data_IF_148193315674
#
_entry.id   IF_148193315674
#
_cell.length_a   1.000
_cell.length_b   1.000
_cell.length_c   1.000
_cell.angle_alpha   90.00
_cell.angle_beta   90.00
_cell.angle_gamma   90.00
#
_symmetry.space_group_name_H-M   'P 1'
#
loop_
_entity.id
_entity.type
_entity.pdbx_description
1 polymer ?
#
# COMPACT_ATOMS: atom_id res chain seq x y z
N UNK A 1 22.87 19.15 -12.33
CA UNK A 1 22.53 17.80 -12.40
C UNK A 1 22.84 16.99 -14.14
N UNK A 2 21.34 17.11 -14.91
CA UNK A 2 21.34 16.39 -16.33
C UNK A 2 22.76 16.13 -16.98
N UNK A 3 23.20 17.35 -16.87
CA UNK A 3 24.64 17.42 -17.65
C UNK A 3 25.75 16.71 -17.41
N UNK A 4 25.79 15.89 -15.97
CA UNK A 4 26.76 15.21 -15.54
C UNK A 4 26.72 13.92 -15.20
N UNK A 5 25.34 13.52 -15.69
CA UNK A 5 25.10 12.03 -16.23
C UNK A 5 25.29 11.25 -17.09
N UNK A 6 25.76 10.06 -17.64
CA UNK A 6 26.02 9.30 -18.21
C UNK A 6 24.92 8.88 -19.67
N UNK A 7 24.68 8.78 -20.49
CA UNK A 7 23.45 8.38 -21.50
C UNK A 7 22.61 7.23 -20.84
N UNK A 8 21.61 6.94 -20.38
CA UNK A 8 20.45 6.15 -19.86
C UNK A 8 20.79 6.60 -18.64
N UNK A 9 21.45 7.50 -17.53
CA UNK A 9 21.43 7.61 -16.37
C UNK A 9 20.83 8.45 -15.48
N UNK A 10 20.36 8.05 -14.77
CA UNK A 10 18.84 8.43 -13.87
C UNK A 10 19.33 9.07 -12.87
N UNK A 11 18.50 9.99 -12.41
CA UNK A 11 18.29 10.78 -11.48
C UNK A 11 16.90 11.22 -10.60
N UNK A 12 17.07 10.52 -9.37
CA UNK A 12 15.48 10.53 -8.69
C UNK A 12 15.82 11.57 -7.32
N UNK A 13 14.64 12.52 -7.22
CA UNK A 13 14.13 13.44 -6.48
C UNK A 13 12.91 13.66 -5.31
N UNK A 14 13.42 13.56 -4.45
CA UNK A 14 12.00 13.35 -3.84
C UNK A 14 11.31 14.78 -3.42
N UNK A 15 9.47 14.47 -3.58
CA UNK A 15 8.60 15.31 -3.77
C UNK A 15 7.26 15.39 -2.86
N UNK A 16 7.60 15.68 -1.35
CA UNK A 16 6.46 15.71 -0.21
C UNK A 16 5.69 16.66 -0.91
N UNK A 17 4.58 16.29 -1.65
CA UNK A 17 3.50 16.79 -1.78
C UNK A 17 2.71 16.97 -0.42
N UNK A 18 2.59 16.52 0.90
CA UNK A 18 2.15 17.11 1.46
C UNK A 18 2.54 18.42 2.42
N UNK A 19 4.21 18.92 2.22
CA UNK A 19 4.24 19.66 2.88
C UNK A 19 4.57 20.69 1.38
N UNK A 20 4.16 20.77 0.59
CA UNK A 20 3.82 21.73 -0.65
C UNK A 20 2.76 22.19 -0.59
N UNK A 21 2.18 23.78 -1.12
CA UNK A 21 1.28 23.96 -1.64
C UNK A 21 1.21 23.40 -3.63
N UNK A 22 0.04 23.38 -3.50
CA UNK A 22 -0.36 22.44 -5.06
C UNK A 22 0.68 22.80 -6.14
N UNK A 23 0.27 24.43 -6.39
CA UNK A 23 0.91 24.88 -7.25
C UNK A 23 2.80 25.04 -6.94
N UNK A 24 3.31 24.99 -5.61
CA UNK A 24 4.78 24.79 -5.48
C UNK A 24 4.99 23.36 -5.94
N UNK A 25 4.82 22.14 -5.86
CA UNK A 25 4.78 20.77 -6.48
C UNK A 25 4.73 21.02 -7.69
N UNK A 26 3.98 21.57 -8.37
CA UNK A 26 3.96 21.42 -9.70
C UNK A 26 4.76 22.68 -10.51
N UNK A 27 5.56 23.91 -10.09
CA UNK A 27 6.85 24.41 -10.15
C UNK A 27 7.80 23.92 -9.96
N UNK A 28 8.40 22.71 -8.86
CA UNK A 28 9.16 22.39 -8.79
C UNK A 28 8.82 20.46 -10.07
N UNK A 29 7.99 20.07 -10.00
CA UNK A 29 7.58 19.29 -11.33
C UNK A 29 8.05 19.91 -12.77
N UNK A 30 7.68 21.11 -12.95
CA UNK A 30 8.16 21.72 -14.12
C UNK A 30 9.62 22.10 -14.43
N UNK A 31 10.05 22.40 -12.84
CA UNK A 31 11.76 22.46 -12.95
C UNK A 31 12.65 20.98 -13.69
N UNK A 32 11.88 20.15 -12.67
CA UNK A 32 12.44 18.68 -13.20
C UNK A 32 12.46 18.88 -14.36
N UNK A 33 10.96 18.60 -15.01
CA UNK A 33 11.19 18.27 -16.72
C UNK A 33 11.55 18.84 -17.51
N UNK A 34 11.42 20.16 -17.13
CA UNK A 34 13.29 21.15 -17.91
C UNK A 34 14.03 20.97 -18.33
N UNK A 35 14.27 20.22 -16.97
CA UNK A 35 15.74 19.46 -17.37
C UNK A 35 15.78 18.34 -17.44
N UNK A 36 14.61 17.11 -17.56
CA UNK A 36 14.73 15.60 -18.18
C UNK A 36 13.07 15.66 -18.32
N UNK A 37 13.85 15.47 -20.43
CA UNK A 37 12.53 15.23 -20.75
C UNK A 37 11.95 14.01 -20.81
N UNK A 38 12.48 13.14 -20.77
CA UNK A 38 12.15 12.42 -19.93
C UNK A 38 12.02 11.60 -18.63
N UNK A 39 11.57 12.34 -17.89
CA UNK A 39 10.62 12.22 -16.35
C UNK A 39 9.46 11.60 -16.11
N UNK A 40 9.37 11.24 -15.07
CA UNK A 40 8.25 10.16 -14.54
C UNK A 40 8.44 10.01 -13.12
N UNK A 41 6.69 10.21 -12.67
CA UNK A 41 6.96 10.17 -11.23
C UNK A 41 6.24 8.75 -10.67
N UNK A 42 6.64 8.36 -9.76
CA UNK A 42 6.51 7.03 -9.00
C UNK A 42 5.56 7.64 -7.20
N UNK A 43 5.23 6.63 -6.35
CA UNK A 43 4.63 6.67 -5.22
C UNK A 43 4.33 5.19 -5.02
N UNK A 44 4.36 5.48 -3.40
CA UNK A 44 3.54 3.97 -3.43
C UNK A 44 2.09 4.83 -2.45
N UNK A 45 1.63 3.71 -1.47
CA UNK A 45 0.29 4.29 -1.05
C UNK A 45 0.27 5.45 -0.10
N UNK A 46 0.92 6.85 -0.59
CA UNK A 46 1.44 7.65 0.54
C UNK A 46 1.43 8.92 -0.46
N UNK A 47 1.88 10.05 -0.08
CA UNK A 47 1.65 11.54 -0.45
C UNK A 47 3.35 11.80 -0.62
N UNK A 48 4.31 10.88 -0.63
CA UNK A 48 5.84 11.45 -0.57
C UNK A 48 6.27 10.43 -1.72
N UNK A 49 6.00 11.16 -3.54
CA UNK A 49 6.41 11.00 -4.16
C UNK A 49 8.42 11.20 -5.01
N UNK A 50 8.33 10.57 -5.93
CA UNK A 50 9.41 10.39 -6.25
C UNK A 50 9.62 10.91 -7.59
N UNK A 51 10.23 11.68 -8.20
CA UNK A 51 9.93 12.25 -9.44
C UNK A 51 11.84 11.37 -9.74
N UNK A 52 11.62 10.62 -11.45
CA UNK A 52 12.46 10.29 -11.54
C UNK A 52 12.76 11.06 -13.16
N UNK A 53 14.34 10.95 -13.44
CA UNK A 53 14.80 11.81 -14.83
C UNK A 53 15.55 10.65 -15.31
N UNK A 54 15.13 10.20 -16.86
CA UNK A 54 16.62 9.62 -17.42
C UNK A 54 17.33 10.42 -18.11
N UNK A 55 18.39 10.63 -18.71
CA UNK A 55 19.84 11.65 -19.42
C UNK A 55 19.29 10.98 -21.00
N UNK A 56 19.01 11.67 -21.99
CA UNK A 56 18.49 11.12 -23.37
C UNK A 56 17.50 10.03 -23.18
N UNK A 57 17.44 9.90 -24.87
CA UNK A 57 16.61 8.95 -24.83
C UNK A 57 15.96 7.94 -23.92
N UNK A 58 14.48 7.12 -23.24
CA UNK A 58 13.85 6.52 -22.94
C UNK A 58 14.35 5.19 -23.31
N UNK A 59 15.16 4.31 -22.99
CA UNK A 59 15.55 3.37 -23.48
C UNK A 59 14.24 2.43 -23.25
N UNK A 60 13.84 1.72 -24.44
CA UNK A 60 12.73 0.27 -24.21
C UNK A 60 13.55 -0.90 -23.48
N UNK A 61 12.73 -1.69 -22.49
CA UNK A 61 13.48 -2.68 -21.94
C UNK A 61 13.15 -3.62 -22.80
N UNK A 62 13.88 -4.81 -22.23
CA UNK A 62 13.66 -6.18 -22.84
C UNK A 62 12.80 -6.72 -22.66
N UNK A 63 11.67 -7.25 -23.17
CA UNK A 63 10.47 -8.50 -22.89
C UNK A 63 11.11 -9.03 -21.47
N UNK A 64 10.16 -9.21 -20.51
CA UNK A 64 10.61 -9.76 -19.04
C UNK A 64 11.78 -9.05 -18.18
N UNK A 65 12.56 -8.44 -18.64
CA UNK A 65 13.50 -7.40 -17.75
C UNK A 65 13.10 -7.07 -16.79
N UNK A 66 11.80 -6.26 -16.58
CA UNK A 66 10.94 -6.35 -15.07
C UNK A 66 10.91 -7.98 -14.34
N UNK A 67 10.74 -8.72 -14.49
CA UNK A 67 10.52 -10.23 -14.35
C UNK A 67 11.85 -10.99 -13.59
N UNK A 68 12.66 -10.55 -14.40
CA UNK A 68 14.02 -10.91 -14.05
C UNK A 68 14.54 -10.12 -12.33
N UNK A 69 14.59 -8.91 -11.91
CA UNK A 69 14.57 -8.49 -10.68
C UNK A 69 13.55 -9.75 -10.21
N UNK A 70 12.81 -10.12 -10.01
CA UNK A 70 12.23 -11.16 -9.00
C UNK A 70 12.96 -12.45 -9.24
N UNK A 71 13.12 -12.86 -9.88
CA UNK A 71 13.75 -14.42 -10.50
C UNK A 71 15.34 -14.23 -9.76
N UNK A 72 16.10 -12.89 -9.71
CA UNK A 72 17.45 -13.08 -9.11
C UNK A 72 16.95 -12.80 -7.40
N UNK A 73 18.18 -14.09 -6.77
CA UNK A 73 17.28 -14.36 -5.39
C UNK A 73 17.64 -12.94 -4.39
N UNK A 74 19.37 -12.48 -4.85
CA UNK A 74 19.36 -11.17 -3.92
C UNK A 74 18.74 -9.73 -4.60
N UNK A 75 18.57 -9.49 -5.63
CA UNK A 75 17.58 -8.45 -6.35
C UNK A 75 16.23 -8.55 -5.37
N UNK A 76 15.74 -9.75 -5.59
CA UNK A 76 13.94 -10.29 -5.01
C UNK A 76 14.14 -10.23 -3.42
N UNK A 77 15.41 -10.34 -2.47
CA UNK A 77 15.68 -10.07 -1.33
C UNK A 77 15.54 -8.74 -0.91
N UNK A 78 15.80 -8.04 -1.90
CA UNK A 78 16.30 -6.17 -1.42
C UNK A 78 14.85 -5.55 -1.76
N UNK A 79 14.12 -6.34 -3.12
CA UNK A 79 13.14 -5.77 -3.62
C UNK A 79 11.50 -6.32 -2.33
N UNK A 80 11.95 -7.36 -1.39
CA UNK A 80 10.78 -8.00 -0.71
C UNK A 80 11.20 -7.17 0.73
N UNK A 81 12.13 -7.02 0.75
CA UNK A 81 12.51 -6.02 2.02
C UNK A 81 11.81 -4.24 1.56
N UNK A 82 11.56 -4.00 1.19
CA UNK A 82 10.78 -2.48 1.03
C UNK A 82 9.66 -3.21 0.33
N UNK A 83 8.85 -4.24 0.66
CA UNK A 83 7.20 -4.60 0.40
C UNK A 83 7.10 -4.42 -0.93
N UNK A 84 7.87 -4.79 -1.99
CA UNK A 84 7.60 -4.87 -3.63
C UNK A 84 8.37 -6.25 -3.95
N UNK A 85 6.65 -7.15 -3.50
CA UNK A 85 7.22 -9.12 -3.37
C UNK A 85 6.90 -9.40 -4.60
N UNK A 86 5.89 -8.65 -5.54
CA UNK A 86 5.64 -8.91 -7.47
C UNK A 86 5.70 -8.20 -8.06
N UNK A 87 6.54 -7.89 -9.58
CA UNK A 87 6.63 -7.56 -10.40
C UNK A 87 5.49 -6.68 -10.16
N UNK A 88 4.49 -6.57 -10.49
CA UNK A 88 3.58 -6.08 -10.48
C UNK A 88 3.13 -4.77 -9.97
N UNK A 89 3.73 -4.57 -8.66
CA UNK A 89 3.90 -3.45 -7.49
C UNK A 89 4.42 -2.52 -8.06
N UNK A 90 5.34 -3.03 -8.89
CA UNK A 90 6.12 -1.67 -9.05
C UNK A 90 5.85 -1.03 -10.29
N UNK A 91 4.69 -1.66 -11.22
CA UNK A 91 4.23 -0.64 -12.29
C UNK A 91 2.88 -0.07 -11.54
N UNK A 92 2.21 -0.29 -10.74
CA UNK A 92 1.34 0.18 -9.80
C UNK A 92 1.78 1.18 -9.11
N UNK A 93 3.44 1.43 -8.78
CA UNK A 93 3.98 2.59 -8.24
C UNK A 93 4.25 4.03 -9.00
N UNK A 94 3.53 3.44 -10.33
CA UNK A 94 3.56 4.81 -11.30
C UNK A 94 2.84 5.42 -11.04
N UNK A 95 2.75 6.97 -11.32
CA UNK A 95 1.86 7.79 -11.12
C UNK A 95 1.50 8.90 -12.48
N UNK A 96 2.74 9.09 -13.21
CA UNK A 96 2.71 9.68 -14.56
C UNK A 96 4.10 10.00 -15.13
N UNK A 97 3.98 9.96 -16.57
CA UNK A 97 4.93 10.96 -17.20
C UNK A 97 5.15 12.04 -17.64
N UNK A 98 6.23 12.34 -18.85
CA UNK A 98 6.62 13.73 -19.05
C UNK A 98 5.23 14.94 -19.63
N UNK A 99 4.52 13.54 -20.78
CA UNK A 99 3.40 14.09 -21.04
C UNK A 99 2.22 14.86 -20.29
N UNK A 100 1.94 13.87 -19.08
CA UNK A 100 1.04 14.30 -17.86
C UNK A 100 1.94 15.57 -17.34
N UNK A 101 2.97 15.45 -16.72
CA UNK A 101 3.60 16.16 -16.35
C UNK A 101 3.28 18.02 -16.83
N UNK A 102 4.15 17.82 -18.27
CA UNK A 102 3.47 19.29 -19.27
C UNK A 102 2.19 19.57 -18.71
N UNK A 103 1.49 18.57 -19.03
CA UNK A 103 -0.28 19.32 -18.79
C UNK A 103 -0.46 19.45 -17.78
N UNK A 104 -0.20 19.38 -16.44
CA UNK A 104 -0.90 19.39 -15.49
C UNK A 104 -0.09 20.98 -15.49
N UNK A 105 1.17 21.30 -15.40
CA UNK A 105 2.20 22.23 -15.12
C UNK A 105 2.02 23.29 -16.26
N UNK A 106 1.09 23.39 -17.16
CA UNK A 106 1.24 23.73 -18.38
C UNK A 106 1.39 25.66 -17.74
N UNK A 107 0.39 25.90 -17.30
CA UNK A 107 0.30 27.46 -16.51
C UNK A 107 1.18 27.90 -15.43
N UNK A 108 2.07 26.90 -14.90
CA UNK A 108 3.13 27.08 -13.81
C UNK A 108 4.52 27.50 -14.45
N UNK A 109 4.94 28.69 -13.68
CA UNK A 109 6.50 28.51 -14.38
C UNK A 109 7.41 28.36 -13.27
N UNK A 110 8.16 27.22 -13.87
CA UNK A 110 9.17 26.23 -13.34
C UNK A 110 9.77 27.22 -12.06
N UNK A 111 9.91 26.64 -10.65
CA UNK A 111 10.61 26.74 -9.83
C UNK A 111 12.24 26.97 -10.08
N UNK A 112 13.39 28.06 -10.49
CA UNK A 112 14.66 28.31 -10.92
C UNK A 112 15.24 29.57 -9.80
N UNK A 113 16.54 29.24 -9.42
CA UNK A 113 17.06 30.57 -8.92
C UNK A 113 16.88 31.42 -8.60
N UNK A 114 16.46 32.42 -9.90
CA UNK A 114 15.75 33.77 -10.33
C UNK A 114 14.75 34.39 -9.63
N UNK A 115 13.81 32.83 -9.17
CA UNK A 115 12.67 32.68 -8.64
C UNK A 115 12.36 32.06 -7.26
N UNK A 116 12.98 31.88 -6.71
CA UNK A 116 12.91 31.06 -5.87
C UNK A 116 11.70 31.23 -4.58
N UNK A 117 11.21 32.57 -4.29
CA UNK A 117 10.03 32.31 -3.77
C UNK A 117 8.90 32.01 -4.10
N UNK A 118 8.93 31.03 -5.49
CA UNK A 118 7.77 30.29 -6.33
C UNK A 118 7.39 29.45 -4.92
N UNK A 119 8.41 28.97 -4.07
CA UNK A 119 8.05 28.17 -2.57
C UNK A 119 7.75 29.33 -1.97
N UNK A 120 6.66 29.16 -0.97
CA UNK A 120 6.21 30.40 -0.50
C UNK A 120 6.61 29.88 1.04
N UNK A 121 6.68 30.76 2.01
CA UNK A 121 6.70 30.26 3.64
C UNK A 121 5.31 30.41 4.49
N UNK A 122 4.23 30.62 3.30
CA UNK A 122 2.74 30.12 3.52
C UNK A 122 2.43 28.58 3.99
N UNK A 123 1.48 28.75 4.79
CA UNK A 123 1.41 27.38 4.93
C UNK A 123 0.64 26.52 3.79
N UNK A 124 0.81 25.15 3.66
CA UNK A 124 0.41 24.22 2.76
C UNK A 124 -1.62 23.97 3.50
N UNK A 125 -1.98 23.62 2.20
CA UNK A 125 -3.23 22.98 2.17
C UNK A 125 -3.08 21.16 2.06
N UNK A 126 -3.14 20.97 3.59
CA UNK A 126 -3.53 19.54 3.17
C UNK A 126 -4.69 18.86 2.48
N UNK A 127 -5.95 19.77 2.11
CA UNK A 127 -6.97 19.43 1.68
C UNK A 127 -6.74 19.34 0.18
N UNK A 128 -6.06 20.30 0.05
CA UNK A 128 -5.70 20.58 -1.88
C UNK A 128 -4.42 19.69 -2.31
N UNK A 129 -3.76 19.26 -1.42
CA UNK A 129 -2.73 17.99 -1.85
C UNK A 129 -3.46 16.95 -1.48
N UNK A 130 -4.14 16.54 -0.65
CA UNK A 130 -4.69 15.16 -0.23
C UNK A 130 -5.39 14.70 -2.00
N UNK A 131 -6.52 16.11 -2.32
CA UNK A 131 -7.31 15.92 -3.51
C UNK A 131 -6.63 16.02 -4.39
N UNK A 132 -5.13 16.74 -5.19
CA UNK A 132 -4.02 16.81 -6.15
C UNK A 132 -3.82 15.17 -5.68
N UNK A 133 -3.42 14.39 -4.36
CA UNK A 133 -2.91 13.35 -4.56
C UNK A 133 -3.83 12.35 -5.39
N UNK A 134 -4.83 12.27 -4.80
CA UNK A 134 -6.25 11.18 -4.79
C UNK A 134 -6.32 11.07 -6.40
N UNK A 135 -6.17 12.55 -7.53
CA UNK A 135 -6.40 12.07 -8.83
C UNK A 135 -5.35 11.15 -9.24
N UNK A 136 -4.15 11.26 -8.81
CA UNK A 136 -3.22 9.86 -9.29
C UNK A 136 -2.86 8.34 -8.45
N UNK A 137 -3.85 8.41 -7.60
CA UNK A 137 -4.35 7.16 -6.40
C UNK A 137 -5.43 6.76 -6.43
N UNK A 138 -6.11 6.97 -7.33
CA UNK A 138 -7.65 6.01 -7.88
C UNK A 138 -6.71 4.97 -8.70
N UNK A 139 -7.53 4.18 -8.72
CA UNK A 139 -7.23 3.07 -9.81
C UNK A 139 -7.30 3.25 -10.62
N UNK A 140 -8.65 3.65 -11.18
CA UNK A 140 -8.90 3.48 -12.71
C UNK A 140 -8.47 4.84 -13.24
N UNK A 141 -8.33 6.05 -12.79
CA UNK A 141 -7.57 7.00 -13.29
C UNK A 141 -5.58 6.24 -13.52
N UNK A 142 -4.90 5.72 -12.50
CA UNK A 142 -3.84 5.44 -12.43
C UNK A 142 -3.21 4.89 -13.31
N UNK A 143 -4.52 3.46 -13.63
CA UNK A 143 -4.54 2.44 -14.90
C UNK A 143 -4.70 3.07 -16.14
N UNK A 144 -4.99 4.00 -16.25
CA UNK A 144 -5.84 4.66 -17.73
C UNK A 144 -4.29 5.73 -17.87
N UNK A 145 -3.52 6.22 -16.66
CA UNK A 145 -2.11 7.09 -16.69
C UNK A 145 -0.70 6.13 -17.21
N UNK A 146 -0.71 4.89 -16.51
CA UNK A 146 -0.10 3.75 -16.57
C UNK A 146 0.03 3.59 -18.30
N UNK A 147 -1.59 2.51 -18.90
CA UNK A 147 -1.32 2.10 -20.07
C UNK A 147 -1.24 3.32 -20.95
N UNK A 148 -1.46 4.83 -21.08
CA UNK A 148 -1.31 5.55 -22.07
C UNK A 148 0.25 5.78 -22.14
N UNK A 149 1.22 5.64 -21.33
CA UNK A 149 2.31 5.90 -21.02
C UNK A 149 3.25 5.56 -22.26
N UNK A 150 3.81 6.30 -22.67
CA UNK A 150 4.82 6.38 -24.04
C UNK A 150 6.15 5.41 -22.99
N UNK A 151 6.33 6.17 -22.27
CA UNK A 151 7.27 5.23 -21.40
C UNK A 151 7.11 4.05 -21.14
N UNK A 152 6.11 3.65 -19.86
CA UNK A 152 5.52 2.64 -19.85
C UNK A 152 5.45 1.32 -20.60
N UNK A 153 5.26 2.09 -21.80
CA UNK A 153 4.91 1.07 -22.91
C UNK A 153 5.98 0.21 -23.55
N UNK A 154 7.35 1.13 -23.50
CA UNK A 154 8.79 0.37 -23.53
C UNK A 154 9.22 -0.60 -22.63
N UNK A 155 8.36 -1.06 -21.64
CA UNK A 155 8.58 -2.15 -20.32
C UNK A 155 8.26 -3.34 -20.39
N UNK A 156 7.22 -3.76 -21.58
CA UNK A 156 6.70 -5.11 -21.60
C UNK A 156 5.74 -5.56 -20.68
N UNK A 157 5.25 -4.90 -19.99
CA UNK A 157 3.98 -5.12 -19.03
C UNK A 157 2.71 -5.76 -19.41
N UNK A 158 2.96 -6.15 -21.01
CA UNK A 158 1.19 -6.88 -20.82
C UNK A 158 1.33 -8.51 -20.56
N UNK A 159 2.66 -9.36 -20.10
CA UNK A 159 2.53 -10.40 -19.74
C UNK A 159 1.64 -10.50 -18.53
N UNK A 160 1.85 -9.00 -17.44
CA UNK A 160 1.40 -8.91 -16.46
C UNK A 160 0.16 -8.33 -15.68
N UNK A 161 -1.08 -8.07 -16.83
CA UNK A 161 -2.19 -7.50 -16.67
C UNK A 161 -2.98 -7.89 -15.56
N UNK A 162 -3.79 -9.29 -14.95
CA UNK A 162 -4.15 -9.68 -14.94
C UNK A 162 -3.95 -9.18 -12.92
N UNK A 163 -2.94 -9.49 -12.34
CA UNK A 163 -2.59 -8.86 -11.44
C UNK A 163 -2.45 -7.33 -11.01
N UNK A 164 -1.79 -6.58 -12.01
CA UNK A 164 -1.62 -5.35 -12.05
C UNK A 164 -2.81 -4.35 -11.51
N UNK A 165 -3.77 -4.64 -12.24
CA UNK A 165 -4.96 -3.83 -11.72
C UNK A 165 -5.40 -3.72 -10.82
N UNK A 166 -5.10 -5.46 -9.84
CA UNK A 166 -5.23 -5.76 -8.86
C UNK A 166 -4.31 -4.79 -7.55
N UNK A 167 -3.29 -4.61 -8.06
CA UNK A 167 -2.53 -3.96 -7.53
C UNK A 167 -2.39 -2.39 -8.04
N UNK A 168 -2.94 -1.77 -8.24
CA UNK A 168 -3.66 0.04 -8.55
C UNK A 168 -4.87 -0.11 -7.22
N UNK A 169 -5.71 -1.04 -7.46
CA UNK A 169 -6.98 -1.11 -6.44
C UNK A 169 -6.26 -1.25 -4.88
N UNK A 170 -5.03 -2.17 -4.57
CA UNK A 170 -4.80 -2.33 -3.22
C UNK A 170 -3.56 -1.07 -3.30
N UNK A 171 -3.44 -0.20 -3.57
CA UNK A 171 -2.73 0.87 -3.37
C UNK A 171 -3.70 1.63 -3.08
N UNK A 172 -4.59 2.56 -4.38
CA UNK A 172 -5.67 3.08 -3.73
C UNK A 172 -6.35 2.92 -2.10
N UNK A 173 -6.67 1.71 -1.93
CA UNK A 173 -6.90 1.20 -1.16
C UNK A 173 -6.48 1.58 0.57
N UNK A 174 -4.95 0.98 0.27
CA UNK A 174 -3.88 1.43 0.92
C UNK A 174 -3.45 3.23 1.63
N UNK A 175 -3.83 3.50 0.60
CA UNK A 175 -3.65 5.28 0.43
C UNK A 175 -4.84 6.02 1.43
N UNK A 176 -5.74 5.43 0.89
CA UNK A 176 -7.83 5.86 1.77
C UNK A 176 -7.58 5.24 3.33
N UNK A 177 -6.86 4.04 2.95
CA UNK A 177 -6.85 3.74 4.57
C UNK A 177 -5.86 4.38 5.57
N UNK A 178 -4.43 4.31 5.22
CA UNK A 178 -3.38 5.30 6.01
C UNK A 178 -3.44 6.45 6.06
N UNK A 179 -4.23 7.42 4.94
CA UNK A 179 -4.07 9.05 4.70
C UNK A 179 -5.08 9.79 5.13
N UNK A 180 -6.28 9.31 4.27
CA UNK A 180 -7.44 9.69 4.34
C UNK A 180 -8.43 9.61 5.41
N UNK A 181 -8.00 8.36 6.66
CA UNK A 181 -9.03 7.98 7.51
C UNK A 181 -10.55 7.89 7.70
N UNK A 182 -10.43 6.96 6.18
CA UNK A 182 -11.73 6.44 6.09
C UNK A 182 -11.67 5.11 5.84
N UNK A 183 -11.12 4.22 6.10
CA UNK A 183 -11.18 2.28 6.32
C UNK A 183 -11.56 1.54 7.07
N UNK A 184 -11.95 0.51 6.69
CA UNK A 184 -12.09 -0.38 8.19
C UNK A 184 -11.37 -1.33 7.84
N UNK A 185 -10.36 -1.58 8.48
CA UNK A 185 -8.65 -2.65 8.44
C UNK A 185 -9.33 -3.59 8.25
N UNK A 186 -10.51 -3.91 8.39
CA UNK A 186 -11.00 -5.87 8.61
C UNK A 186 -11.33 -5.77 7.45
N UNK A 187 -11.91 -4.82 6.50
CA UNK A 187 -12.34 -4.96 4.97
C UNK A 187 -10.93 -4.70 4.08
N UNK A 188 -10.02 -3.78 4.68
CA UNK A 188 -8.88 -4.12 3.79
C UNK A 188 -7.75 -5.45 4.35
N UNK A 189 -8.06 -6.06 5.69
CA UNK A 189 -7.47 -7.23 6.00
C UNK A 189 -7.75 -8.14 5.04
N UNK A 190 -9.56 -8.20 4.62
CA UNK A 190 -10.13 -9.50 3.96
C UNK A 190 -9.78 -9.50 2.50
N UNK A 191 -9.31 -8.63 1.69
CA UNK A 191 -9.10 -8.07 0.46
C UNK A 191 -7.45 -8.88 0.25
N UNK A 192 -6.92 -7.96 1.81
CA UNK A 192 -5.19 -9.47 1.42
C UNK A 192 -5.40 -10.51 1.10
N UNK A 193 -5.83 -11.16 2.00
CA UNK A 193 -6.21 -12.43 3.04
C UNK A 193 -6.93 -13.58 1.42
N UNK A 194 -7.88 -12.50 1.01
CA UNK A 194 -8.27 -13.69 0.45
C UNK A 194 -8.35 -13.40 -1.63
N UNK A 195 -7.75 -12.21 -1.99
CA UNK A 195 -7.63 -11.48 -3.21
C UNK A 195 -6.24 -10.92 -3.60
N UNK A 196 -5.51 -11.50 -2.46
CA UNK A 196 -4.00 -11.09 -2.57
C UNK A 196 -3.16 -12.25 -2.62
N UNK A 197 -1.73 -12.30 -3.46
CA UNK A 197 -0.42 -12.78 -2.72
C UNK A 197 -0.08 -12.09 -1.84
N UNK A 198 -0.32 -10.87 -1.28
CA UNK A 198 1.09 -9.94 -0.87
C UNK A 198 0.90 -10.10 0.41
N UNK A 199 2.14 -10.63 1.05
CA UNK A 199 2.56 -10.78 2.80
C UNK A 199 2.48 -9.57 3.55
N UNK A 200 3.50 -8.86 2.98
CA UNK A 200 3.42 -7.53 3.75
C UNK A 200 2.54 -6.26 3.81
N UNK A 201 1.56 -6.37 2.94
CA UNK A 201 0.18 -5.53 2.83
C UNK A 201 -0.81 -5.82 4.35
N UNK A 202 -0.45 -7.17 4.62
CA UNK A 202 -1.13 -8.25 5.93
C UNK A 202 -0.56 -7.56 7.45
N UNK A 203 0.72 -7.81 7.49
CA UNK A 203 1.50 -7.16 7.94
C UNK A 203 1.21 -5.87 8.60
N UNK A 204 1.32 -5.02 7.80
CA UNK A 204 1.08 -3.33 7.56
C UNK A 204 -0.23 -2.92 8.61
N UNK A 205 -1.33 -3.66 7.51
CA UNK A 205 -2.58 -3.61 8.43
C UNK A 205 -3.02 -3.66 9.93
N UNK A 206 -1.68 -4.96 10.53
CA UNK A 206 -2.47 -5.33 11.56
C UNK A 206 -0.77 -4.70 12.57
N UNK A 207 -0.25 -3.31 11.61
CA UNK A 207 0.42 -2.49 12.87
C UNK A 207 1.85 -3.61 13.17
N UNK A 208 1.91 -4.28 12.38
CA UNK A 208 3.68 -5.10 12.06
C UNK A 208 4.26 -4.96 11.17
N UNK A 209 5.21 -5.68 10.75
CA UNK A 209 6.17 -5.37 9.63
C UNK A 209 7.44 -6.72 9.68
N UNK A 210 8.25 -7.22 8.73
CA UNK A 210 8.63 -8.01 8.83
C UNK A 210 10.10 -8.21 9.53
N UNK A 211 10.36 -6.97 9.88
CA UNK A 211 11.39 -6.99 11.27
C UNK A 211 10.95 -7.04 12.96
N UNK A 212 9.61 -6.84 12.90
CA UNK A 212 8.91 -6.80 14.39
C UNK A 212 8.71 -8.62 14.55
N UNK A 213 7.97 -8.71 13.15
CA UNK A 213 7.49 -9.99 13.12
C UNK A 213 8.85 -11.07 12.99
N UNK A 214 9.88 -11.09 12.39
CA UNK A 214 11.52 -11.23 12.84
C UNK A 214 11.61 -11.07 14.22
N UNK A 215 11.76 -10.46 15.06
CA UNK A 215 12.42 -10.32 16.44
C UNK A 215 10.85 -11.11 17.43
N UNK A 216 9.68 -11.06 17.11
CA UNK A 216 8.84 -11.52 17.55
C UNK A 216 8.90 -13.20 17.57
N UNK A 217 9.04 -13.60 16.21
CA UNK A 217 9.55 -15.39 16.10
C UNK A 217 10.63 -15.63 16.88
N UNK A 218 11.99 -14.69 16.80
CA UNK A 218 13.29 -15.20 17.53
C UNK A 218 12.70 -15.07 19.09
N UNK A 219 12.33 -14.29 19.98
CA UNK A 219 11.40 -14.21 20.92
C UNK A 219 10.95 -15.45 21.49
N UNK A 220 9.87 -15.49 20.54
CA UNK A 220 8.64 -17.30 20.37
C UNK A 220 9.65 -18.45 20.48
N UNK A 221 10.80 -18.61 20.06
CA UNK A 221 11.50 -19.71 19.90
C UNK A 221 12.79 -19.99 21.16
N UNK A 222 12.54 -18.89 21.68
CA UNK A 222 13.67 -19.11 23.18
C UNK A 222 12.71 -19.04 24.21
N UNK A 223 11.52 -19.32 24.27
CA UNK A 223 10.63 -19.04 25.20
C UNK A 223 9.58 -20.23 25.17
N UNK A 224 9.35 -20.93 26.32
CA UNK A 224 8.00 -21.79 26.36
C UNK A 224 7.11 -21.10 26.52
N UNK A 225 6.35 -20.01 26.84
CA UNK A 225 5.13 -19.60 26.41
C UNK A 225 6.15 -17.82 26.07
N UNK A 226 5.53 -17.77 24.53
CA UNK A 226 5.63 -16.38 24.02
C UNK A 226 5.48 -15.30 25.01
N UNK A 227 5.76 -14.12 25.35
CA UNK A 227 5.30 -12.60 25.99
C UNK A 227 4.04 -11.86 25.01
N UNK A 228 2.95 -11.40 25.68
CA UNK A 228 2.23 -11.18 25.86
C UNK A 228 2.17 -9.77 24.15
N UNK A 229 3.36 -9.44 24.35
CA UNK A 229 4.05 -8.21 23.50
C UNK A 229 4.17 -8.50 22.27
N UNK A 230 4.83 -9.69 22.06
CA UNK A 230 5.13 -9.95 20.71
C UNK A 230 3.85 -10.91 20.40
N UNK A 231 2.98 -11.19 20.90
CA UNK A 231 1.77 -12.07 20.33
C UNK A 231 0.64 -11.34 19.20
N UNK A 232 0.89 -9.67 18.50
CA UNK A 232 0.24 -9.14 17.47
C UNK A 232 1.25 -9.20 16.33
N UNK A 233 1.94 -9.31 16.53
CA UNK A 233 3.61 -9.56 15.35
C UNK A 233 3.19 -11.18 15.30
N UNK A 234 2.92 -11.71 16.06
CA UNK A 234 2.87 -13.43 15.44
C UNK A 234 1.47 -13.63 14.77
N UNK A 235 0.63 -13.22 15.21
CA UNK A 235 -0.78 -13.05 14.80
C UNK A 235 -0.41 -12.64 13.29
N UNK A 236 -0.16 -11.50 13.26
CA UNK A 236 0.16 -10.85 11.59
C UNK A 236 0.70 -11.85 11.22
N UNK A 237 2.00 -12.55 11.39
CA UNK A 237 2.79 -13.63 10.54
C UNK A 237 1.68 -14.44 10.37
N UNK A 238 1.51 -15.15 11.19
CA UNK A 238 0.28 -16.23 10.66
C UNK A 238 -0.75 -15.68 9.45
N UNK A 239 -1.35 -14.75 10.11
CA UNK A 239 -1.93 -14.34 8.59
C UNK A 239 -1.51 -13.77 7.43
N UNK A 240 -0.20 -13.52 7.45
CA UNK A 240 0.14 -13.29 5.90
C UNK A 240 1.39 -14.25 5.53
N UNK A 241 1.01 -15.55 6.15
CA UNK A 241 1.51 -16.91 5.73
C UNK A 241 0.15 -17.42 5.18
N UNK A 242 -1.29 -16.78 5.66
CA UNK A 242 -2.91 -17.56 5.65
C UNK A 242 -2.87 -18.72 6.28
N UNK A 243 -1.67 -18.82 7.07
CA UNK A 243 -2.48 -20.05 8.17
C UNK A 243 -3.23 -19.45 9.25
N UNK A 244 -4.67 -19.93 8.83
CA UNK A 244 -5.57 -19.00 9.72
C UNK A 244 -5.96 -19.89 10.65
N UNK A 245 -5.91 -21.10 10.93
CA UNK A 245 -5.75 -21.55 12.35
C UNK A 245 -4.82 -21.54 13.41
N UNK A 246 -3.79 -21.24 12.65
CA UNK A 246 -2.83 -20.79 13.84
C UNK A 246 -2.81 -19.04 14.32
N UNK A 247 -3.58 -18.41 13.92
CA UNK A 247 -3.63 -17.35 13.96
C UNK A 247 -4.83 -17.40 14.82
N UNK A 248 -5.85 -18.37 14.71
CA UNK A 248 -6.75 -18.50 15.44
C UNK A 248 -6.14 -19.49 17.08
N UNK A 249 -5.52 -19.83 16.84
CA UNK A 249 -4.94 -21.05 18.25
C UNK A 249 -3.98 -19.51 18.75
N UNK A 250 -3.34 -18.60 17.93
CA UNK A 250 -2.40 -17.40 18.82
C UNK A 250 -3.85 -16.55 19.75
N UNK A 251 -4.93 -16.11 19.31
CA UNK A 251 -6.14 -15.26 19.61
C UNK A 251 -6.74 -16.26 20.36
N UNK A 252 -7.09 -17.25 20.55
CA UNK A 252 -7.96 -17.76 21.99
C UNK A 252 -6.71 -18.05 23.39
N UNK A 253 -5.13 -18.24 22.75
CA UNK A 253 -4.35 -18.38 24.08
C UNK A 253 -4.41 -16.75 24.49
N UNK A 254 -4.44 -15.62 23.64
CA UNK A 254 -4.52 -14.87 24.38
C UNK A 254 -5.65 -14.19 24.91
N UNK A 255 -6.82 -14.90 24.44
CA UNK A 255 -7.68 -15.02 25.14
C UNK A 255 -8.21 -15.80 26.69
N UNK A 256 -7.43 -16.93 26.72
CA UNK A 256 -7.28 -17.39 27.89
C UNK A 256 -5.93 -16.87 29.15
N UNK A 257 -5.52 -16.21 28.68
CA UNK A 257 -4.59 -15.88 29.21
C UNK A 257 -5.54 -14.14 29.62
N UNK A 258 -6.56 -13.53 29.38
CA UNK A 258 -7.27 -12.28 29.67
C UNK A 258 -6.63 -11.17 29.09
N UNK A 259 -6.09 -11.20 28.10
CA UNK A 259 -5.57 -10.21 26.77
C UNK A 259 -6.64 -9.98 25.80
N UNK A 260 -7.46 -9.53 25.72
CA UNK A 260 -8.58 -9.62 24.48
C UNK A 260 -9.50 -8.59 24.48
N UNK A 261 -9.08 -7.91 23.19
CA UNK A 261 -9.70 -6.50 23.22
C UNK A 261 -10.90 -6.68 22.24
N UNK A 262 -11.79 -5.83 22.02
CA UNK A 262 -12.91 -6.17 21.12
C UNK A 262 -12.55 -6.23 19.67
N UNK A 263 -11.71 -5.34 19.58
CA UNK A 263 -10.94 -5.80 18.22
C UNK A 263 -10.79 -7.25 17.74
N UNK A 264 -9.94 -7.96 18.97
CA UNK A 264 -9.57 -9.41 18.81
C UNK A 264 -10.76 -9.95 18.38
N UNK A 265 -11.74 -9.75 19.46
CA UNK A 265 -12.94 -10.36 18.94
C UNK A 265 -13.64 -10.06 17.97
N UNK A 266 -13.56 -9.09 17.29
CA UNK A 266 -14.01 -8.99 15.67
C UNK A 266 -13.30 -9.81 14.92
N UNK A 267 -11.64 -9.56 14.95
CA UNK A 267 -10.59 -10.51 14.09
C UNK A 267 -11.31 -11.64 14.18
N UNK A 268 -11.33 -12.80 15.63
CA UNK A 268 -11.61 -13.70 15.73
C UNK A 268 -12.89 -14.45 15.36
N UNK A 269 -13.86 -13.48 15.19
CA UNK A 269 -15.70 -14.10 14.84
C UNK A 269 -14.78 -14.05 13.42
N UNK A 270 -14.43 -13.50 12.77
CA UNK A 270 -14.19 -13.23 10.89
C UNK A 270 -13.26 -14.29 10.67
N UNK A 271 -12.27 -14.18 11.47
CA UNK A 271 -11.50 -16.02 10.64
C UNK A 271 -11.97 -17.09 11.23
N UNK A 272 -13.00 -17.18 12.50
CA UNK A 272 -13.65 -18.38 12.68
C UNK A 272 -14.62 -18.78 11.44
N UNK A 273 -15.07 -17.72 10.65
CA UNK A 273 -15.73 -17.95 9.33
C UNK A 273 -15.20 -18.41 8.46
N UNK A 274 -13.97 -17.31 8.09
CA UNK A 274 -13.04 -17.92 7.35
C UNK A 274 -12.17 -19.29 6.84
N UNK A 275 -12.21 -19.83 8.46
CA UNK A 275 -12.04 -21.41 8.59
C UNK A 275 -12.89 -21.93 8.39
N UNK A 276 -14.20 -21.61 8.46
CA UNK A 276 -15.65 -22.94 8.15
C UNK A 276 -15.90 -22.79 9.13
N UNK A 277 -15.59 -22.33 10.83
CA UNK A 277 -16.26 -22.42 12.05
C UNK A 277 -17.30 -21.53 12.43
N UNK A 278 -18.46 -21.33 11.56
CA UNK A 278 -19.35 -20.14 11.80
C UNK A 278 -20.17 -20.49 12.81
N UNK A 279 -20.56 -21.93 13.64
CA UNK A 279 -20.88 -21.88 14.50
C UNK A 279 -19.82 -21.30 16.18
N UNK A 280 -18.88 -21.46 16.35
CA UNK A 280 -18.09 -21.10 17.00
C UNK A 280 -17.80 -19.24 17.13
N UNK A 281 -17.89 -18.96 15.33
CA UNK A 281 -18.33 -16.98 15.27
C UNK A 281 -19.11 -16.74 16.02
N UNK A 282 -20.60 -17.40 15.58
CA UNK A 282 -21.66 -16.89 16.53
C UNK A 282 -21.85 -17.11 17.61
N UNK A 283 -21.11 -18.21 18.22
CA UNK A 283 -21.10 -18.54 19.60
C UNK A 283 -20.09 -17.17 20.31
N UNK A 284 -18.80 -16.85 19.82
CA UNK A 284 -18.31 -15.66 20.45
C UNK A 284 -19.29 -14.03 20.12
N UNK A 285 -19.66 -13.98 19.11
CA UNK A 285 -20.56 -12.63 18.64
C UNK A 285 -21.59 -12.61 20.10
N UNK A 286 -22.59 -14.06 20.38
CA UNK A 286 -23.17 -13.80 21.15
C UNK A 286 -22.61 -13.19 22.69
N UNK A 287 -21.75 -14.35 23.30
CA UNK A 287 -20.76 -13.68 24.15
C UNK A 287 -20.67 -12.17 24.74
N UNK A 288 -20.40 -11.59 23.42
CA UNK A 288 -20.00 -10.62 23.65
C UNK A 288 -20.83 -9.79 23.42
N UNK A 289 -21.92 -9.58 22.80
CA UNK A 289 -22.87 -8.51 22.57
C UNK A 289 -23.22 -7.45 23.34
N UNK A 290 -23.48 -8.02 25.21
CA UNK A 290 -23.47 -6.79 25.71
C UNK A 290 -22.29 -5.46 25.32
N UNK A 291 -20.92 -6.25 24.68
CA UNK A 291 -20.43 -5.43 25.14
C UNK A 291 -19.55 -4.59 23.60
N UNK A 292 -20.22 -4.85 22.81
CA UNK A 292 -20.31 -4.71 21.09
C UNK A 292 -21.49 -3.59 20.94
N UNK A 293 -21.10 -2.66 20.84
CA UNK A 293 -22.04 -1.06 20.29
C UNK A 293 -22.05 -1.09 18.81
N UNK A 294 -23.18 -1.21 18.52
CA UNK A 294 -23.78 -0.95 16.62
C UNK A 294 -23.22 -0.14 16.63
N UNK A 295 -22.54 -0.07 15.35
CA UNK A 295 -21.98 1.18 14.91
C UNK A 295 -21.90 0.93 13.07
N UNK A 296 -21.22 1.99 12.19
CA UNK A 296 -21.07 1.33 10.67
C UNK A 296 -20.44 0.29 10.44
N UNK A 297 -19.21 0.25 11.40
CA UNK A 297 -18.14 -1.06 11.43
C UNK A 297 -19.04 -2.53 11.50
N UNK A 298 -19.47 -2.49 12.80
CA UNK A 298 -20.04 -3.77 13.12
C UNK A 298 -21.04 -4.06 12.38
N UNK A 299 -22.26 -2.72 11.82
CA UNK A 299 -23.14 -3.69 10.55
C UNK A 299 -23.00 -3.66 8.92
N UNK A 300 -21.28 -3.31 8.83
CA UNK A 300 -20.31 -3.98 7.70
C UNK A 300 -20.40 -5.30 8.41
N UNK A 301 -19.32 -5.32 9.22
CA UNK A 301 -19.37 -6.87 9.57
C UNK A 301 -20.14 -7.90 9.43
N UNK A 302 -20.92 -7.83 10.26
CA UNK A 302 -22.72 -8.48 10.21
C UNK A 302 -23.11 -8.81 9.10
N UNK A 303 -23.29 -8.22 8.09
CA UNK A 303 -23.86 -7.95 6.62
C UNK A 303 -22.50 -8.95 6.28
N UNK A 304 -21.29 -8.55 5.80
CA UNK A 304 -20.46 -9.42 5.12
C UNK A 304 -20.27 -10.68 5.90
N UNK A 305 -20.29 -11.21 6.92
CA UNK A 305 -19.92 -12.37 7.46
C UNK A 305 -21.97 -13.38 6.87
N UNK A 306 -22.65 -12.60 7.07
CA UNK A 306 -24.35 -13.68 6.59
C UNK A 306 -24.33 -13.51 5.22
N UNK A 307 -23.26 -12.88 4.24
CA UNK A 307 -23.49 -12.69 2.98
C UNK A 307 -22.15 -13.56 2.90
N UNK A 308 -21.54 -13.42 2.78
CA UNK A 308 -19.69 -14.79 3.03
C UNK A 308 -19.36 -15.95 3.22
N UNK A 309 -20.25 -16.27 4.45
CA UNK A 309 -20.38 -17.33 5.66
C UNK A 309 -21.56 -17.89 6.08
N UNK A 310 -22.82 -17.27 5.41
CA UNK A 310 -24.16 -17.53 6.61
C UNK A 310 -24.04 -17.50 7.83
N UNK A 311 -23.30 -16.74 8.11
CA UNK A 311 -23.27 -16.00 9.98
C UNK A 311 -24.44 -15.65 10.22
N UNK A 312 -25.13 -15.84 11.30
CA UNK A 312 -26.24 -15.15 11.85
C UNK A 312 -25.71 -14.10 12.92
N UNK A 313 -26.11 -12.96 12.55
CA UNK A 313 -25.53 -11.99 13.92
C UNK A 313 -26.02 -11.99 14.99
N UNK A 314 -25.87 -11.14 16.00
CA UNK A 314 -26.34 -11.31 17.90
C UNK A 314 -27.62 -10.61 17.78
N UNK A 315 -28.39 -11.16 18.27
CA UNK A 315 -30.14 -9.99 17.99
C UNK A 315 -29.40 -8.42 19.02
#
# INVERSE_FOLDING_TARGET
>A
MNSRLKEGGMATFWLPINQLKVNEAKAILRAFHNAFPNASVWASADEQWIMMGIKGPAQRGQEGEIGRLWSDPATNADLSRIGLEIPQQLGALFLMDAEEIDRITHDIAPLTDNYPKRLTDEPWDEQASRHFALTYMEAASAVHHFLRSPLISGFGWETLKEILESCFVFREMRYRCGIVARCNTLAELDIYLRRSPLRTPVLEVLGSDEFRLAIAQRVARNSDTPPLEIMPDLIAGALARRNIDEAIRLLEGQRERGVFSLNDTFLLTYLYCLNGNVPKAEALAVANANSIRRNWFVDWLWRKLETDFGFHPPP
#
